data_IF_329069007550
#
_entry.id   IF_329069007550
#
_cell.length_a   1.000
_cell.length_b   1.000
_cell.length_c   1.000
_cell.angle_alpha   90.00
_cell.angle_beta   90.00
_cell.angle_gamma   90.00
#
_symmetry.space_group_name_H-M   'P 1'
#
loop_
_entity.id
_entity.type
_entity.pdbx_description
1 polymer ?
#
# COMPACT_ATOMS: atom_id res chain seq x y z
N UNK A 1 38.71 -25.38 53.20
CA UNK A 1 36.66 -25.17 53.17
C UNK A 1 36.71 -24.83 52.10
N UNK A 2 36.08 -25.08 50.60
CA UNK A 2 35.70 -24.08 49.86
C UNK A 2 34.55 -23.95 50.04
N UNK A 3 34.18 -22.32 49.81
CA UNK A 3 33.08 -21.63 49.53
C UNK A 3 31.93 -22.34 48.68
N UNK A 4 30.61 -22.94 49.16
CA UNK A 4 29.99 -23.42 48.29
C UNK A 4 29.01 -22.29 47.13
N UNK A 5 28.95 -22.66 45.85
CA UNK A 5 28.93 -21.65 44.88
C UNK A 5 27.13 -21.30 45.31
N UNK A 6 26.84 -20.09 45.73
CA UNK A 6 25.75 -19.56 45.60
C UNK A 6 24.94 -19.38 44.42
N UNK A 7 24.17 -20.15 44.51
CA UNK A 7 22.94 -20.47 43.35
C UNK A 7 22.01 -19.32 43.35
N UNK A 8 22.11 -18.50 41.89
CA UNK A 8 21.49 -17.26 42.11
C UNK A 8 19.74 -17.91 42.29
N UNK A 9 19.29 -16.88 43.33
CA UNK A 9 17.92 -17.17 43.34
C UNK A 9 16.79 -16.88 41.76
N UNK A 10 16.31 -18.01 41.54
CA UNK A 10 15.26 -18.16 40.09
C UNK A 10 14.83 -16.52 40.33
N UNK A 11 15.02 -16.12 39.30
CA UNK A 11 14.18 -14.64 39.02
C UNK A 11 12.73 -14.99 38.64
N UNK A 12 12.18 -14.86 39.62
CA UNK A 12 10.55 -14.95 39.56
C UNK A 12 10.20 -13.92 38.39
N UNK A 13 10.24 -14.23 37.15
CA UNK A 13 9.74 -13.33 36.19
C UNK A 13 8.08 -13.60 36.52
N UNK A 14 7.47 -12.62 36.40
CA UNK A 14 5.84 -12.89 36.02
C UNK A 14 5.92 -13.64 34.52
N UNK A 15 5.17 -14.73 34.51
CA UNK A 15 4.59 -15.59 33.75
C UNK A 15 3.29 -14.30 32.85
N UNK A 16 3.16 -14.45 31.70
CA UNK A 16 1.98 -14.25 31.00
C UNK A 16 1.07 -14.77 31.00
N UNK A 17 1.42 -16.18 31.77
CA UNK A 17 -0.36 -17.19 31.60
C UNK A 17 -1.03 -16.48 33.18
N UNK A 18 -0.01 -15.44 33.98
CA UNK A 18 -0.49 -15.08 34.90
C UNK A 18 -1.14 -13.64 35.19
N UNK A 19 -1.43 -13.21 34.09
CA UNK A 19 -2.15 -11.43 33.91
C UNK A 19 -3.44 -11.60 34.07
N UNK A 20 -4.21 -10.52 33.93
CA UNK A 20 -5.18 -10.89 33.86
C UNK A 20 -5.79 -10.80 32.23
N UNK A 21 -7.01 -11.29 32.23
CA UNK A 21 -7.22 -11.16 30.80
C UNK A 21 -7.30 -9.71 29.84
N UNK A 22 -7.60 -9.07 30.78
CA UNK A 22 -7.75 -7.23 30.28
C UNK A 22 -6.40 -6.74 30.19
N UNK A 23 -5.60 -7.23 31.09
CA UNK A 23 -4.16 -6.24 30.85
C UNK A 23 -3.68 -7.41 29.59
N UNK A 24 -3.75 -8.57 29.46
CA UNK A 24 -3.27 -9.31 28.19
C UNK A 24 -3.95 -9.02 26.52
N UNK A 25 -5.11 -8.32 27.21
CA UNK A 25 -6.17 -8.20 26.04
C UNK A 25 -5.64 -6.53 25.49
N UNK A 26 -5.05 -5.74 26.49
CA UNK A 26 -4.31 -4.21 26.04
C UNK A 26 -2.93 -4.15 25.63
N UNK A 27 -2.31 -5.33 25.88
CA UNK A 27 -0.80 -5.59 25.85
C UNK A 27 -1.18 -5.63 23.90
N UNK A 28 -2.04 -7.23 23.71
CA UNK A 28 -2.62 -7.14 22.29
C UNK A 28 -2.79 -5.87 21.58
N UNK A 29 -3.11 -5.04 22.13
CA UNK A 29 -3.99 -3.58 21.34
C UNK A 29 -2.35 -2.83 21.17
N UNK A 30 -1.87 -2.81 22.02
CA UNK A 30 -0.90 -1.48 22.44
C UNK A 30 0.47 -2.19 21.19
N UNK A 31 0.30 -3.22 20.27
CA UNK A 31 0.97 -3.44 19.19
C UNK A 31 0.85 -3.18 18.08
N UNK A 32 1.76 -2.32 17.86
CA UNK A 32 1.74 -1.75 15.97
C UNK A 32 2.15 -2.99 15.10
N UNK A 33 2.12 -4.09 15.00
CA UNK A 33 2.60 -5.34 14.03
C UNK A 33 1.46 -6.22 14.43
N UNK A 34 1.39 -6.87 13.35
CA UNK A 34 0.22 -7.83 13.52
C UNK A 34 1.00 -9.17 13.40
N UNK A 35 2.71 -8.90 12.98
CA UNK A 35 3.50 -10.14 13.32
C UNK A 35 3.25 -10.18 14.55
N UNK A 36 3.71 -9.23 15.83
CA UNK A 36 3.93 -9.36 16.70
C UNK A 36 3.04 -9.53 17.80
N UNK A 37 1.74 -9.09 17.02
CA UNK A 37 0.19 -9.81 17.94
C UNK A 37 0.21 -11.46 17.35
N UNK A 38 0.69 -12.12 16.27
CA UNK A 38 0.85 -13.23 16.42
C UNK A 38 1.90 -14.63 17.02
N UNK A 39 2.86 -13.41 17.06
CA UNK A 39 4.12 -13.99 17.94
C UNK A 39 3.78 -14.21 19.17
N UNK A 40 2.89 -13.40 20.08
CA UNK A 40 2.61 -13.09 21.15
C UNK A 40 1.66 -14.27 21.55
N UNK A 41 0.35 -14.23 20.56
CA UNK A 41 -0.79 -15.01 20.82
C UNK A 41 -0.27 -16.56 20.36
N UNK A 42 0.96 -17.20 19.57
CA UNK A 42 1.58 -18.08 19.78
C UNK A 42 2.28 -18.54 20.83
N UNK A 43 2.59 -17.83 21.85
CA UNK A 43 2.95 -18.06 22.60
C UNK A 43 2.39 -19.06 23.98
N UNK A 44 1.30 -18.97 24.27
CA UNK A 44 0.14 -19.33 25.02
C UNK A 44 -1.22 -19.90 24.56
N UNK A 45 -1.91 -20.61 24.79
CA UNK A 45 -3.27 -21.19 24.44
C UNK A 45 -3.99 -19.84 24.96
N UNK A 46 -3.70 -19.66 26.66
CA UNK A 46 -4.54 -17.92 26.77
C UNK A 46 -4.43 -16.82 25.73
N UNK A 47 -3.38 -16.41 25.42
CA UNK A 47 -2.81 -15.24 24.59
C UNK A 47 -3.94 -15.31 23.11
N UNK A 48 -3.88 -16.82 22.47
CA UNK A 48 -4.82 -16.86 21.67
C UNK A 48 -6.25 -16.96 21.38
N UNK A 49 -6.71 -17.28 22.67
CA UNK A 49 -8.11 -17.28 22.75
C UNK A 49 -8.89 -16.36 22.71
N UNK A 50 -7.81 -15.02 23.57
CA UNK A 50 -7.67 -13.28 23.92
C UNK A 50 -7.82 -12.69 22.33
N UNK A 51 -6.65 -13.22 21.42
CA UNK A 51 -6.66 -13.11 20.49
C UNK A 51 -7.67 -13.24 19.45
N UNK A 52 -8.47 -14.33 19.54
CA UNK A 52 -9.84 -14.97 18.33
C UNK A 52 -10.39 -13.98 19.30
N UNK A 53 -10.54 -13.68 20.23
CA UNK A 53 -11.69 -13.00 20.76
C UNK A 53 -11.79 -11.64 20.43
N UNK A 54 -10.96 -10.73 20.13
CA UNK A 54 -10.21 -9.76 20.06
C UNK A 54 -10.10 -9.25 18.05
N UNK A 55 -9.80 -10.66 18.00
CA UNK A 55 -9.38 -10.46 16.23
C UNK A 55 -9.43 -9.05 15.19
N UNK A 56 -10.64 -9.16 15.25
CA UNK A 56 -11.39 -7.91 14.51
C UNK A 56 -11.19 -6.80 14.88
N UNK A 57 -11.30 -5.81 16.21
CA UNK A 57 -10.66 -4.99 16.47
C UNK A 57 -9.10 -4.77 16.35
N UNK A 58 -8.56 -5.74 16.94
CA UNK A 58 -6.86 -5.74 16.46
C UNK A 58 -6.58 -5.66 15.57
N UNK A 59 -7.19 -5.67 14.54
CA UNK A 59 -6.22 -6.19 13.01
C UNK A 59 -7.25 -4.68 12.43
N UNK A 60 -8.43 -3.78 12.62
CA UNK A 60 -8.78 -2.62 12.33
C UNK A 60 -8.11 -1.81 12.98
N UNK A 61 -7.42 -1.31 14.18
CA UNK A 61 -6.15 -0.84 14.36
C UNK A 61 -4.66 -0.45 14.03
N UNK A 62 -4.43 -1.81 13.75
CA UNK A 62 -3.50 -2.09 13.12
C UNK A 62 -3.43 -2.01 11.30
N UNK A 63 -3.99 -2.54 10.70
CA UNK A 63 -4.11 -2.82 9.41
C UNK A 63 -4.45 -1.97 8.39
N UNK A 64 -3.50 -0.71 7.75
CA UNK A 64 -3.51 0.11 7.00
C UNK A 64 -5.30 -0.74 6.05
N UNK A 65 -6.36 0.46 5.44
CA UNK A 65 -7.23 -0.06 4.61
C UNK A 65 -7.66 -1.12 5.33
N UNK A 66 -7.98 -1.42 6.29
CA UNK A 66 -9.19 -2.84 6.71
C UNK A 66 -9.49 -3.24 6.31
N UNK A 67 -10.53 -2.21 5.85
CA UNK A 67 -11.48 -2.18 4.70
C UNK A 67 -11.56 -3.43 3.46
N UNK A 68 -10.77 -2.89 2.55
CA UNK A 68 -10.21 -3.56 1.52
C UNK A 68 -9.60 -4.47 1.71
N UNK A 69 -8.29 -4.86 2.67
CA UNK A 69 -7.54 -5.95 3.42
C UNK A 69 -8.55 -7.13 3.74
N UNK A 70 -9.83 -6.91 4.57
CA UNK A 70 -11.05 -7.67 4.68
C UNK A 70 -11.93 -8.07 3.16
N UNK A 71 -11.99 -7.19 2.27
CA UNK A 71 -12.76 -7.54 1.07
C UNK A 71 -11.88 -9.03 0.58
N UNK A 72 -9.99 -8.51 -0.30
CA UNK A 72 -9.25 -9.51 -0.49
C UNK A 72 -9.27 -10.16 0.09
N UNK A 73 -9.38 -10.68 1.52
CA UNK A 73 -9.90 -11.96 2.71
C UNK A 73 -10.84 -12.60 2.42
N UNK A 74 -11.73 -12.10 2.26
CA UNK A 74 -13.42 -13.02 1.94
C UNK A 74 -13.07 -13.17 0.42
N UNK A 75 -12.47 -12.60 -0.85
CA UNK A 75 -12.50 -13.06 -1.94
C UNK A 75 -11.66 -14.18 -2.10
N UNK A 76 -10.54 -14.42 -1.13
CA UNK A 76 -9.90 -15.45 -1.02
C UNK A 76 -10.45 -17.23 -0.35
N UNK A 77 -11.91 -16.91 0.02
CA UNK A 77 -12.66 -17.34 0.61
C UNK A 77 -12.90 -17.70 2.26
N UNK A 78 -12.33 -16.51 2.86
CA UNK A 78 -12.04 -15.93 4.03
C UNK A 78 -13.83 -15.30 4.53
N UNK A 79 -13.74 -15.61 5.99
CA UNK A 79 -14.96 -14.46 6.23
C UNK A 79 -15.48 -13.10 5.64
N UNK A 80 -16.91 -13.36 5.60
CA UNK A 80 -17.26 -11.94 5.25
C UNK A 80 -17.09 -10.54 5.76
N UNK A 81 -17.33 -9.53 5.29
CA UNK A 81 -16.65 -8.52 5.76
C UNK A 81 -17.30 -7.88 7.59
N UNK A 82 -18.37 -8.26 7.58
CA UNK A 82 -19.11 -7.94 8.90
C UNK A 82 -18.84 -9.28 10.13
N UNK A 83 -18.16 -10.97 9.49
CA UNK A 83 -18.07 -11.68 10.19
C UNK A 83 -16.62 -11.60 11.15
N UNK A 84 -16.60 -12.54 12.50
CA UNK A 84 -16.09 -12.19 13.54
C UNK A 84 -14.18 -12.99 12.17
N UNK A 85 -12.94 -12.28 12.89
CA UNK A 85 -11.88 -12.61 12.40
C UNK A 85 -11.47 -13.91 14.01
N UNK A 86 -10.51 -14.65 12.89
CA UNK A 86 -9.94 -16.06 13.97
C UNK A 86 -8.25 -15.50 13.43
N UNK A 87 -7.32 -16.17 14.45
CA UNK A 87 -6.10 -15.50 14.08
C UNK A 87 -5.48 -16.83 13.20
N UNK A 88 -5.76 -17.23 12.55
CA UNK A 88 -5.38 -17.90 11.47
C UNK A 88 -5.76 -16.72 9.80
N UNK A 89 -6.81 -16.14 10.01
CA UNK A 89 -7.56 -15.38 9.84
C UNK A 89 -6.63 -14.23 9.61
N UNK A 90 -6.31 -13.42 10.79
CA UNK A 90 -4.97 -12.44 10.53
C UNK A 90 -3.67 -13.04 10.18
N UNK A 91 -3.36 -14.02 9.99
CA UNK A 91 -2.09 -14.30 9.81
C UNK A 91 -2.22 -14.89 8.45
N UNK A 92 -3.54 -14.62 7.53
CA UNK A 92 -3.66 -14.61 6.12
C UNK A 92 -3.75 -13.11 5.54
N UNK A 93 -4.03 -12.11 6.66
CA UNK A 93 -3.63 -11.07 6.25
C UNK A 93 -2.60 -10.52 6.34
N UNK A 94 -1.86 -10.36 7.05
CA UNK A 94 -0.16 -10.38 7.44
C UNK A 94 0.63 -11.06 5.85
N UNK A 95 0.42 -11.95 5.92
CA UNK A 95 0.53 -12.81 3.91
C UNK A 95 0.23 -11.96 3.18
N UNK A 96 -0.97 -11.58 3.09
CA UNK A 96 -1.43 -10.44 1.86
C UNK A 96 -0.65 -9.26 2.05
N UNK A 97 -0.33 -8.84 3.66
CA UNK A 97 0.15 -7.35 3.70
C UNK A 97 1.77 -7.73 3.04
N UNK A 98 2.53 -8.55 3.64
CA UNK A 98 4.06 -8.75 2.96
C UNK A 98 3.88 -8.72 1.36
N UNK A 99 3.42 -9.06 0.68
CA UNK A 99 2.93 -9.47 -0.60
C UNK A 99 2.76 -7.84 -1.04
N UNK A 100 2.11 -7.31 -0.66
CA UNK A 100 2.16 -5.93 -0.69
C UNK A 100 3.36 -5.26 -0.47
N UNK A 101 4.01 -5.04 0.57
CA UNK A 101 5.26 -4.61 1.08
C UNK A 101 6.72 -5.00 -0.08
N UNK A 102 6.36 -6.09 -0.47
CA UNK A 102 7.42 -6.47 -1.85
C UNK A 102 7.03 -5.51 -2.54
N UNK A 103 5.40 -6.03 -2.96
CA UNK A 103 5.29 -5.14 -4.76
C UNK A 103 5.43 -3.49 -4.17
N UNK A 104 5.45 -2.67 -3.15
CA UNK A 104 5.56 -1.49 -3.22
C UNK A 104 7.26 -1.39 -3.82
N UNK A 105 8.03 -2.07 -2.59
CA UNK A 105 9.41 -2.23 -3.05
C UNK A 105 9.85 -2.13 -4.70
N UNK A 106 9.04 -3.70 -5.68
CA UNK A 106 9.34 -3.69 -6.99
C UNK A 106 9.07 -2.71 -7.70
N UNK A 107 7.63 -1.81 -7.16
CA UNK A 107 7.48 -0.51 -8.08
C UNK A 107 8.22 1.14 -7.44
N UNK A 108 8.77 0.72 -6.85
CA UNK A 108 9.61 1.85 -6.52
C UNK A 108 10.79 1.96 -7.24
N UNK A 109 11.40 1.05 -7.10
CA UNK A 109 12.97 0.20 -7.93
C UNK A 109 12.14 0.54 -9.52
N UNK A 110 11.38 -0.21 -9.67
CA UNK A 110 10.74 -0.08 -11.34
C UNK A 110 10.23 0.68 -11.96
N UNK A 111 9.66 1.68 -10.84
CA UNK A 111 8.67 2.98 -11.91
C UNK A 111 8.92 4.24 -11.38
N UNK A 112 9.10 4.21 -10.03
CA UNK A 112 9.49 5.65 -8.86
C UNK A 112 10.48 5.93 -9.06
N UNK A 113 11.86 5.46 -9.13
CA UNK A 113 12.94 5.64 -9.90
C UNK A 113 13.20 6.82 -11.16
N UNK A 114 12.27 6.17 -12.12
CA UNK A 114 12.21 7.00 -13.26
C UNK A 114 11.01 7.87 -13.55
N UNK A 115 10.46 8.20 -12.52
CA UNK A 115 9.34 9.28 -12.35
C UNK A 115 10.38 10.30 -12.51
N UNK A 116 10.29 11.27 -13.66
CA UNK A 116 10.57 12.79 -14.10
C UNK A 116 9.58 13.57 -13.79
N UNK A 117 9.50 14.78 -13.28
CA UNK A 117 8.71 15.85 -14.07
C UNK A 117 9.75 17.33 -13.97
N UNK A 118 8.63 18.46 -14.22
CA UNK A 118 9.29 20.11 -13.85
C UNK A 118 10.36 20.10 -12.42
N UNK A 119 11.20 20.28 -12.87
CA UNK A 119 11.95 20.79 -10.84
C UNK A 119 11.61 21.27 -10.25
N UNK A 120 10.52 22.23 -11.03
CA UNK A 120 10.08 23.29 -9.91
C UNK A 120 8.42 22.88 -9.38
N UNK A 121 8.10 22.03 -10.35
CA UNK A 121 6.59 20.97 -9.32
C UNK A 121 7.47 20.19 -8.10
N UNK A 122 8.31 19.95 -8.45
CA UNK A 122 8.65 18.36 -7.53
C UNK A 122 9.53 19.73 -6.75
N UNK A 123 10.00 20.70 -6.45
CA UNK A 123 10.57 21.35 -5.27
C UNK A 123 9.74 21.92 -4.61
N UNK A 124 8.58 21.95 -4.90
CA UNK A 124 7.23 23.03 -4.40
C UNK A 124 6.37 21.88 -3.89
N UNK A 125 6.36 20.31 -3.94
CA UNK A 125 5.81 19.30 -3.23
C UNK A 125 6.62 18.40 -2.56
N UNK A 126 7.80 17.89 -3.28
CA UNK A 126 8.77 17.23 -2.19
C UNK A 126 9.95 18.06 -1.83
N UNK A 127 9.90 19.56 -1.88
CA UNK A 127 11.72 20.24 -1.17
C UNK A 127 12.47 19.50 -1.79
N UNK A 128 12.43 18.58 -3.45
CA UNK A 128 13.56 18.35 -3.66
C UNK A 128 13.70 18.41 -5.60
N UNK A 129 14.42 18.69 -5.77
CA UNK A 129 14.53 18.87 -7.40
C UNK A 129 14.26 17.51 -8.51
N UNK A 130 14.31 16.44 -7.54
CA UNK A 130 13.73 15.05 -8.55
C UNK A 130 12.85 14.80 -7.58
N UNK A 131 11.94 13.64 -8.22
CA UNK A 131 11.09 12.50 -7.17
C UNK A 131 12.16 11.74 -5.83
N UNK A 132 11.37 11.66 -4.71
CA UNK A 132 11.81 10.53 -3.55
C UNK A 132 11.93 9.44 -4.65
N UNK A 133 13.36 8.40 -3.79
CA UNK A 133 13.47 7.41 -4.33
C UNK A 133 11.67 6.20 -4.00
N UNK A 134 11.54 6.57 -3.09
CA UNK A 134 11.10 6.09 -2.44
C UNK A 134 9.19 6.38 -2.50
N UNK A 135 7.62 5.88 -2.19
CA UNK A 135 7.04 5.96 -2.50
C UNK A 135 6.64 7.21 -1.28
N UNK A 136 5.90 8.67 -1.44
CA UNK A 136 5.74 9.58 0.04
C UNK A 136 4.44 8.35 0.58
N UNK A 137 4.21 8.79 1.89
CA UNK A 137 3.19 8.18 2.82
C UNK A 137 1.71 8.53 2.25
N UNK A 138 1.26 9.44 0.81
CA UNK A 138 0.35 9.71 0.77
C UNK A 138 0.00 8.57 -0.61
N UNK A 139 1.21 8.52 -1.29
CA UNK A 139 1.21 7.66 -2.34
C UNK A 139 1.39 6.16 -2.03
N UNK A 140 1.85 5.69 -1.38
CA UNK A 140 2.30 4.39 -0.35
C UNK A 140 0.85 3.57 -0.20
N UNK A 141 0.02 5.05 0.38
CA UNK A 141 -1.51 5.25 1.22
C UNK A 141 -2.11 4.12 -0.69
N UNK A 142 -2.16 5.81 -1.62
CA UNK A 142 -3.04 5.21 -2.84
C UNK A 142 -2.69 3.97 -3.41
N UNK A 143 -1.69 3.40 -3.52
CA UNK A 143 -0.60 2.22 -3.79
C UNK A 143 -1.21 0.99 -3.19
N UNK A 144 -1.21 0.93 -1.84
CA UNK A 144 -1.83 -0.18 -1.41
C UNK A 144 -3.43 0.00 -1.44
N UNK A 145 -4.21 0.60 -1.15
CA UNK A 145 -5.87 0.60 -1.45
C UNK A 145 -5.52 0.09 -2.83
N UNK A 146 -5.12 0.52 -3.73
CA UNK A 146 -5.70 0.13 -4.97
C UNK A 146 -5.74 -1.20 -5.76
N UNK A 147 -4.32 -1.40 -5.01
CA UNK A 147 -3.52 -2.98 -5.05
C UNK A 147 -4.22 -4.08 -4.65
N UNK A 148 -4.74 -3.86 -3.24
CA UNK A 148 -5.83 -4.62 -2.60
C UNK A 148 -7.12 -4.71 -3.84
N UNK A 149 -7.29 -3.95 -3.79
CA UNK A 149 -9.16 -4.48 -4.50
C UNK A 149 -8.47 -4.35 -5.90
N UNK A 150 -7.40 -4.18 -6.95
CA UNK A 150 -7.16 -4.91 -8.18
C UNK A 150 -6.45 -6.26 -7.99
N UNK A 151 -6.20 -6.91 -6.61
CA UNK A 151 -5.89 -8.00 -6.09
C UNK A 151 -7.23 -9.16 -6.28
N UNK A 152 -8.17 -8.31 -5.00
CA UNK A 152 -9.64 -9.04 -4.82
C UNK A 152 -9.97 -8.63 -6.52
N UNK A 153 -10.10 -7.95 -7.21
CA UNK A 153 -11.09 -7.98 -8.65
C UNK A 153 -10.47 -9.28 -9.41
N UNK A 154 -8.84 -9.89 -9.36
CA UNK A 154 -8.08 -10.59 -9.94
C UNK A 154 -8.52 -11.85 -9.54
N UNK A 155 -8.78 -12.17 -8.12
CA UNK A 155 -9.06 -13.50 -7.68
C UNK A 155 -10.60 -14.11 -7.76
N UNK A 156 -11.72 -12.55 -7.81
CA UNK A 156 -13.08 -13.24 -8.49
C UNK A 156 -13.40 -13.61 -9.64
N UNK A 157 -14.17 -14.07 -10.23
CA UNK A 157 -14.56 -14.48 -11.45
C UNK A 157 -15.32 -12.79 -12.22
N UNK A 158 -14.68 -12.82 -13.62
CA UNK A 158 -15.24 -11.82 -14.22
C UNK A 158 -16.23 -11.04 -14.12
N UNK A 159 -17.36 -12.31 -14.30
CA UNK A 159 -19.47 -11.84 -13.82
C UNK A 159 -19.19 -10.91 -12.96
N UNK A 160 -18.79 -10.93 -11.80
CA UNK A 160 -18.56 -10.06 -10.79
C UNK A 160 -18.00 -8.85 -10.37
N UNK A 161 -16.68 -8.57 -11.47
CA UNK A 161 -16.36 -7.41 -12.05
C UNK A 161 -17.30 -5.89 -11.38
N UNK A 162 -18.81 -5.87 -12.78
CA UNK A 162 -19.60 -5.10 -12.51
C UNK A 162 -20.00 -4.67 -11.27
N UNK A 163 -20.66 -5.28 -10.39
CA UNK A 163 -20.85 -5.71 -8.65
C UNK A 163 -20.34 -5.09 -7.45
N UNK A 164 -18.47 -5.64 -7.93
CA UNK A 164 -17.59 -5.44 -7.25
C UNK A 164 -17.03 -3.91 -7.29
N UNK A 165 -17.62 -3.22 -8.48
CA UNK A 165 -16.74 -2.02 -9.01
C UNK A 165 -18.37 -0.84 -9.04
N UNK A 166 -18.86 -1.23 -8.91
CA UNK A 166 -20.15 -0.58 -8.59
C UNK A 166 -20.21 0.65 -7.43
N UNK A 167 -19.61 0.22 -6.10
CA UNK A 167 -19.69 1.37 -4.98
C UNK A 167 -18.20 2.03 -5.46
N UNK A 168 -17.30 2.30 -5.87
CA UNK A 168 -16.59 3.17 -6.48
C UNK A 168 -17.32 3.80 -7.21
N UNK A 169 -17.21 5.44 -6.74
CA UNK A 169 -17.81 6.17 -6.94
C UNK A 169 -16.70 7.18 -7.62
N UNK A 170 -15.86 7.32 -7.20
CA UNK A 170 -14.87 8.60 -7.50
C UNK A 170 -13.95 8.09 -8.87
N UNK A 171 -13.91 8.54 -9.51
CA UNK A 171 -13.49 8.69 -10.87
C UNK A 171 -11.88 8.33 -10.98
N UNK A 172 -11.43 9.08 -9.43
CA UNK A 172 -10.00 8.91 -9.43
C UNK A 172 -9.87 7.41 -8.79
N UNK A 173 -10.40 6.92 -8.17
CA UNK A 173 -10.37 5.57 -8.05
C UNK A 173 -9.67 4.41 -9.29
N UNK A 174 -10.64 4.66 -9.89
CA UNK A 174 -10.75 4.21 -11.23
C UNK A 174 -9.23 3.85 -12.29
N UNK A 175 -9.09 5.10 -12.16
CA UNK A 175 -7.83 5.89 -12.48
C UNK A 175 -6.92 5.12 -12.10
N UNK A 176 -6.64 5.22 -10.94
CA UNK A 176 -5.74 3.96 -9.73
C UNK A 176 -5.97 2.17 -10.17
N UNK A 177 -6.83 2.15 -10.35
CA UNK A 177 -7.07 0.40 -10.89
C UNK A 177 -6.47 0.30 -12.22
N UNK A 178 -6.95 1.27 -13.13
CA UNK A 178 -6.11 1.66 -14.59
C UNK A 178 -4.33 1.35 -14.33
N UNK A 179 -4.25 2.25 -13.90
CA UNK A 179 -2.40 2.12 -13.53
C UNK A 179 -2.17 0.98 -12.60
N UNK A 180 -2.85 0.44 -11.81
CA UNK A 180 -2.08 -0.66 -11.35
C UNK A 180 -2.59 -1.80 -12.14
N UNK A 181 -3.55 -2.02 -13.21
CA UNK A 181 -3.07 -2.94 -13.94
C UNK A 181 -2.04 -2.86 -15.15
N UNK A 182 -1.69 -1.71 -15.17
CA UNK A 182 -0.12 -1.87 -16.03
C UNK A 182 1.01 -2.20 -14.87
N UNK A 183 1.12 -2.62 -13.97
CA UNK A 183 2.42 -2.65 -13.13
C UNK A 183 3.32 -3.93 -13.79
N UNK A 184 4.54 -3.94 -14.11
CA UNK A 184 5.62 -4.50 -14.69
C UNK A 184 5.25 -6.19 -13.58
N UNK A 185 4.53 -5.91 -11.89
CA UNK A 185 4.92 -7.33 -11.38
C UNK A 185 3.69 -7.99 -11.67
N UNK A 186 3.56 -9.17 -11.04
CA UNK A 186 2.37 -9.83 -11.11
C UNK A 186 1.36 -9.52 -9.54
N UNK A 187 0.18 -9.31 -9.76
CA UNK A 187 -0.70 -8.97 -9.30
C UNK A 187 -0.77 -10.10 -7.84
N UNK A 188 -0.66 -10.33 -6.47
CA UNK A 188 -0.60 -10.82 -5.62
C UNK A 188 -0.07 -12.26 -5.68
N UNK A 189 1.04 -12.29 -6.58
CA UNK A 189 2.11 -13.51 -5.80
C UNK A 189 3.20 -12.29 -4.71
N UNK A 190 4.08 -14.14 -4.71
CA UNK A 190 4.91 -13.94 -4.23
C UNK A 190 6.40 -14.23 -5.10
N UNK A 191 6.92 -13.34 -5.99
CA UNK A 191 7.97 -13.45 -6.92
C UNK A 191 8.84 -12.41 -6.07
N UNK A 192 9.70 -13.11 -5.65
CA UNK A 192 11.31 -12.51 -5.50
C UNK A 192 11.89 -11.85 -6.19
N UNK A 193 11.73 -10.54 -6.25
CA UNK A 193 12.84 -10.08 -7.27
C UNK A 193 13.68 -10.80 -7.58
N UNK A 194 13.73 -10.68 -9.39
CA UNK A 194 14.55 -11.30 -9.86
C UNK A 194 16.32 -10.53 -9.14
N UNK A 195 16.93 -11.38 -8.89
CA UNK A 195 18.66 -10.23 -8.38
C UNK A 195 19.37 -10.40 -9.50
N UNK A 196 18.75 -8.90 -9.51
CA UNK A 196 19.45 -8.42 -11.32
C UNK A 196 20.99 -7.85 -10.52
N UNK A 197 22.12 -9.29 -10.89
CA UNK A 197 23.43 -9.24 -11.32
C UNK A 197 23.61 -7.31 -11.67
N UNK A 198 23.97 -6.64 -10.47
CA UNK A 198 24.55 -5.58 -11.21
C UNK A 198 26.60 -5.96 -11.07
N UNK A 199 26.58 -6.15 -11.96
CA UNK A 199 27.78 -6.57 -11.87
C UNK A 199 28.12 -5.29 -12.98
N UNK A 200 28.65 -3.74 -11.89
CA UNK A 200 28.25 -2.89 -12.65
C UNK A 200 29.59 -2.59 -13.43
N UNK A 201 29.38 -2.67 -14.76
CA UNK A 201 30.27 -2.42 -16.01
C UNK A 201 29.48 -1.59 -16.83
N UNK A 202 29.81 -0.24 -16.83
CA UNK A 202 29.50 1.12 -17.23
C UNK A 202 28.41 1.36 -18.92
N UNK A 203 27.64 0.74 -19.07
CA UNK A 203 26.91 0.87 -20.08
C UNK A 203 25.54 0.68 -20.37
N UNK A 204 25.19 2.65 -20.62
CA UNK A 204 23.79 3.12 -20.74
C UNK A 204 22.85 2.35 -21.72
N UNK A 205 23.01 1.10 -21.76
CA UNK A 205 22.67 0.46 -22.63
C UNK A 205 21.42 -0.60 -22.20
N UNK A 206 21.41 -0.47 -20.89
CA UNK A 206 20.82 -1.67 -19.87
C UNK A 206 18.99 -1.34 -20.00
N UNK A 207 18.58 -0.26 -20.41
CA UNK A 207 17.05 0.39 -19.49
C UNK A 207 16.19 -0.83 -20.63
N UNK A 208 16.57 -1.45 -21.34
CA UNK A 208 15.64 -2.28 -22.29
C UNK A 208 14.98 -3.55 -22.20
N UNK A 209 15.99 -3.97 -21.17
CA UNK A 209 15.31 -5.50 -20.43
C UNK A 209 14.33 -5.59 -19.77
N UNK A 210 13.99 -4.34 -18.96
CA UNK A 210 13.54 -4.35 -17.87
C UNK A 210 11.62 -4.29 -18.15
N UNK A 211 11.62 -3.56 -19.45
CA UNK A 211 10.46 -3.29 -19.68
C UNK A 211 9.00 -4.31 -20.19
N UNK A 212 9.64 -5.15 -21.07
CA UNK A 212 8.88 -5.77 -21.72
C UNK A 212 8.08 -6.77 -21.07
N UNK A 213 7.23 -6.01 -20.20
CA UNK A 213 5.93 -7.18 -19.16
C UNK A 213 4.76 -6.95 -19.76
N UNK A 214 4.50 -8.36 -20.17
CA UNK A 214 2.94 -8.19 -21.25
C UNK A 214 2.00 -8.74 -20.03
N UNK A 215 1.35 -7.79 -19.33
CA UNK A 215 0.21 -7.52 -18.84
C UNK A 215 -0.72 -9.41 -18.88
N UNK A 216 -1.17 -10.65 -18.11
CA UNK A 216 -2.15 -11.30 -18.00
C UNK A 216 -3.42 -11.17 -18.72
N UNK A 217 -3.78 -11.83 -19.73
CA UNK A 217 -5.21 -11.80 -20.36
C UNK A 217 -6.01 -11.28 -19.20
N UNK A 218 -5.90 -11.78 -18.12
CA UNK A 218 -7.10 -11.42 -16.83
C UNK A 218 -7.29 -10.13 -16.91
N UNK A 219 -5.79 -9.54 -16.49
CA UNK A 219 -5.58 -8.19 -15.99
C UNK A 219 -5.48 -7.31 -17.30
N UNK A 220 -5.25 -7.69 -18.35
CA UNK A 220 -6.20 -7.08 -19.62
C UNK A 220 -7.46 -6.87 -19.57
N UNK A 221 -8.20 -7.94 -19.29
CA UNK A 221 -9.93 -7.85 -19.27
C UNK A 221 -10.32 -7.17 -18.11
N UNK A 222 -9.99 -6.99 -17.34
CA UNK A 222 -10.20 -6.14 -15.79
C UNK A 222 -9.39 -4.35 -16.22
N UNK A 223 -8.85 -4.31 -16.91
CA UNK A 223 -8.27 -2.96 -17.04
C UNK A 223 -9.68 -2.07 -18.06
N UNK A 224 -9.89 -3.03 -19.12
CA UNK A 224 -10.97 -2.82 -20.05
C UNK A 224 -12.19 -2.59 -19.48
N UNK A 225 -12.44 -3.52 -18.67
CA UNK A 225 -14.00 -3.14 -17.55
C UNK A 225 -13.71 -2.37 -16.56
N UNK A 226 -12.78 -1.53 -16.07
CA UNK A 226 -12.66 -0.23 -15.82
C UNK A 226 -12.40 0.63 -16.83
N UNK A 227 -12.39 0.85 -17.74
CA UNK A 227 -11.83 2.06 -18.58
C UNK A 227 -13.96 1.96 -19.83
N UNK A 228 -14.38 1.19 -19.49
CA UNK A 228 -15.36 1.24 -19.93
C UNK A 228 -16.48 1.51 -19.08
N UNK A 229 -16.10 1.86 -17.39
CA UNK A 229 -16.61 2.61 -16.38
C UNK A 229 -15.87 4.13 -16.72
N UNK A 230 -14.85 4.14 -16.90
CA UNK A 230 -14.25 5.50 -17.23
C UNK A 230 -14.88 6.05 -18.27
N UNK A 231 -15.44 5.26 -19.58
CA UNK A 231 -16.00 6.29 -20.74
C UNK A 231 -17.00 7.08 -21.01
N UNK A 232 -17.98 6.57 -19.92
CA UNK A 232 -18.87 7.88 -19.94
C UNK A 232 -19.12 9.14 -19.54
N UNK A 233 -17.93 9.03 -18.42
CA UNK A 233 -17.34 10.25 -17.68
C UNK A 233 -16.25 10.73 -18.60
N UNK A 234 -15.77 10.12 -19.74
CA UNK A 234 -14.71 10.61 -20.65
C UNK A 234 -15.36 11.79 -21.79
N UNK A 235 -16.46 11.46 -22.16
CA UNK A 235 -16.89 13.16 -22.58
C UNK A 235 -17.00 13.90 -21.69
N UNK A 236 -16.80 13.99 -20.05
CA UNK A 236 -16.62 15.18 -19.74
C UNK A 236 -15.02 15.23 -18.55
N UNK A 237 -14.37 14.67 -19.83
CA UNK A 237 -12.82 14.87 -19.71
C UNK A 237 -11.72 16.24 -20.70
N UNK A 238 -10.84 16.46 -20.16
CA UNK A 238 -10.38 17.12 -21.47
C UNK A 238 -9.75 16.49 -22.43
N UNK A 239 -10.07 16.69 -23.59
CA UNK A 239 -9.00 16.29 -24.76
C UNK A 239 -7.89 15.41 -24.66
N UNK A 240 -6.69 16.29 -23.88
CA UNK A 240 -5.47 15.37 -23.45
C UNK A 240 -5.34 14.63 -22.40
N UNK A 241 -6.34 14.54 -21.35
CA UNK A 241 -6.41 12.93 -20.82
C UNK A 241 -7.69 11.95 -21.80
N UNK A 242 -8.18 12.43 -22.53
CA UNK A 242 -8.77 11.59 -23.42
C UNK A 242 -7.74 10.69 -24.19
N UNK A 243 -7.01 11.63 -24.62
CA UNK A 243 -5.65 11.85 -25.37
C UNK A 243 -4.53 10.58 -24.82
N UNK A 244 -4.76 10.47 -23.11
CA UNK A 244 -4.16 10.05 -22.22
C UNK A 244 -4.28 8.93 -22.23
N UNK A 245 -4.58 7.90 -23.29
CA UNK A 245 -4.37 6.59 -23.04
C UNK A 245 -3.07 6.12 -22.90
N UNK A 246 -2.59 5.16 -22.05
CA UNK A 246 -1.16 4.82 -21.42
C UNK A 246 -1.05 4.08 -22.85
N UNK A 247 -0.48 4.81 -23.81
CA UNK A 247 0.12 4.26 -25.26
C UNK A 247 1.32 3.85 -24.57
N UNK A 248 1.97 2.25 -25.25
CA UNK A 248 3.27 1.85 -24.70
C UNK A 248 3.94 2.34 -24.14
N UNK A 249 4.85 1.48 -23.34
CA UNK A 249 5.71 2.06 -21.93
C UNK A 249 6.91 2.55 -22.86
N UNK A 250 7.25 2.22 -24.28
CA UNK A 250 8.48 2.19 -25.11
C UNK A 250 8.44 3.82 -25.38
N UNK A 251 7.26 4.27 -25.65
CA UNK A 251 7.10 5.68 -26.23
C UNK A 251 7.30 6.89 -25.31
N UNK A 252 6.85 6.61 -23.93
CA UNK A 252 7.52 7.60 -23.09
C UNK A 252 8.94 7.96 -23.03
N UNK A 253 9.41 9.24 -23.49
CA UNK A 253 10.83 9.37 -23.80
C UNK A 253 11.70 9.79 -22.63
N UNK A 254 12.66 9.75 -22.58
CA UNK A 254 13.86 10.16 -21.35
C UNK A 254 13.38 12.04 -20.31
N UNK A 255 12.50 12.24 -21.22
CA UNK A 255 12.04 13.31 -20.75
C UNK A 255 11.18 13.73 -19.56
N UNK A 256 10.14 13.08 -19.91
CA UNK A 256 8.51 13.35 -19.13
C UNK A 256 8.11 11.94 -18.03
N UNK A 257 8.92 11.02 -17.76
CA UNK A 257 8.48 10.31 -16.65
C UNK A 257 7.87 9.13 -17.05
N UNK A 258 7.47 8.02 -16.33
CA UNK A 258 7.58 6.45 -16.52
C UNK A 258 5.36 7.24 -16.85
N UNK A 259 5.26 6.83 -17.72
CA UNK A 259 3.93 7.61 -18.14
C UNK A 259 2.74 6.91 -17.76
N UNK A 260 2.61 5.58 -17.54
CA UNK A 260 1.30 5.11 -17.23
C UNK A 260 0.97 5.26 -15.08
N UNK A 261 1.66 6.12 -14.71
CA UNK A 261 1.83 6.32 -13.63
C UNK A 261 1.54 7.43 -12.76
N UNK A 262 0.93 8.32 -13.47
CA UNK A 262 0.54 9.77 -12.91
C UNK A 262 -0.29 10.01 -11.79
N UNK A 263 -1.22 8.94 -11.66
CA UNK A 263 -2.66 9.72 -10.69
C UNK A 263 -1.65 9.21 -9.35
N UNK A 264 -1.50 8.01 -9.30
CA UNK A 264 -0.51 7.48 -8.31
C UNK A 264 0.20 8.45 -7.44
N UNK A 265 0.85 9.18 -8.36
CA UNK A 265 1.75 10.07 -7.91
C UNK A 265 1.53 11.62 -7.02
N UNK A 266 1.78 12.43 -6.04
CA UNK A 266 1.40 13.57 -5.66
C UNK A 266 1.07 14.55 -6.58
N UNK A 267 2.44 15.07 -7.61
CA UNK A 267 2.61 16.04 -8.16
C UNK A 267 1.93 16.28 -9.51
N UNK A 268 0.73 15.08 -9.60
CA UNK A 268 -0.54 15.28 -10.50
C UNK A 268 -1.98 15.59 -9.95
N UNK A 269 -1.76 15.51 -8.69
CA UNK A 269 -3.46 15.48 -8.13
C UNK A 269 -3.57 17.22 -7.92
N UNK A 270 -1.98 17.78 -7.99
CA UNK A 270 -2.61 19.18 -7.91
C UNK A 270 -3.02 19.70 -9.43
N UNK A 271 -2.47 18.73 -10.48
CA UNK A 271 -3.00 19.24 -11.88
C UNK A 271 -4.46 18.82 -11.80
N UNK A 272 -4.63 17.95 -11.42
CA UNK A 272 -6.12 16.87 -11.52
C UNK A 272 -7.06 17.69 -10.53
N UNK A 273 -6.41 18.25 -9.72
CA UNK A 273 -7.82 19.11 -9.15
C UNK A 273 -7.74 20.32 -9.97
N UNK A 274 -6.89 21.32 -10.57
CA UNK A 274 -6.81 22.47 -11.19
C UNK A 274 -8.04 22.06 -12.56
N UNK A 275 -7.92 20.70 -13.00
CA UNK A 275 -8.58 20.70 -14.30
C UNK A 275 -10.32 20.39 -13.92
N UNK A 276 -10.54 20.08 -12.61
CA UNK A 276 -11.51 20.18 -12.60
C UNK A 276 -12.54 21.57 -11.98
N UNK A 277 -11.77 22.45 -11.37
CA UNK A 277 -12.55 23.84 -11.37
C UNK A 277 -12.10 24.84 -12.61
N UNK A 278 -12.04 23.87 -13.53
CA UNK A 278 -12.48 24.76 -14.62
C UNK A 278 -13.66 23.97 -15.99
N UNK A 279 -14.19 23.00 -14.78
CA UNK A 279 -15.19 22.38 -15.34
C UNK A 279 -16.97 22.80 -15.13
N UNK A 280 -17.63 23.68 -15.57
CA UNK A 280 -18.81 24.42 -15.60
C UNK A 280 -19.99 23.62 -15.73
N UNK A 281 -20.00 22.38 -16.44
CA UNK A 281 -20.92 21.67 -17.14
C UNK A 281 -21.48 20.44 -15.89
N UNK A 282 -20.40 19.82 -15.40
CA UNK A 282 -21.16 18.85 -14.80
C UNK A 282 -21.98 19.26 -13.47
N UNK A 283 -23.47 18.75 -13.54
CA UNK A 283 -24.35 19.00 -12.58
C UNK A 283 -23.26 19.45 -10.98
N UNK A 284 -23.60 19.65 -10.01
CA UNK A 284 -22.76 19.94 -8.92
C UNK A 284 -22.97 18.58 -8.16
N UNK A 285 -21.73 17.40 -8.73
CA UNK A 285 -21.93 16.32 -7.85
C UNK A 285 -20.35 16.81 -7.00
N UNK A 286 -21.21 16.47 -6.17
CA UNK A 286 -20.38 17.39 -4.63
C UNK A 286 -18.58 17.09 -4.83
N UNK A 287 -17.88 17.84 -4.58
CA UNK A 287 -16.63 17.65 -4.57
C UNK A 287 -15.94 17.21 -4.08
N UNK A 288 -16.48 16.85 -2.46
CA UNK A 288 -15.99 16.13 -1.79
C UNK A 288 -16.47 14.32 -2.24
N UNK A 289 -17.83 14.14 -3.23
CA UNK A 289 -18.10 12.84 -3.78
C UNK A 289 -16.81 12.70 -4.78
N UNK A 290 -15.83 13.33 -5.38
CA UNK A 290 -15.24 13.15 -6.62
C UNK A 290 -13.57 13.38 -5.77
N UNK A 291 -13.08 14.36 -5.03
CA UNK A 291 -11.73 14.58 -4.59
C UNK A 291 -11.94 14.75 -2.90
N UNK A 292 -12.61 14.62 -2.39
CA UNK A 292 -12.57 13.68 -0.75
C UNK A 292 -11.70 12.91 -0.79
N UNK A 293 -10.67 12.50 -0.47
CA UNK A 293 -10.13 11.37 0.37
C UNK A 293 -11.28 10.62 1.22
N UNK A 294 -11.88 9.80 0.90
CA UNK A 294 -12.67 9.51 1.02
C UNK A 294 -13.18 9.08 2.74
N UNK A 295 -14.06 9.40 3.70
CA UNK A 295 -13.95 9.59 4.89
C UNK A 295 -13.03 8.25 5.73
N UNK A 296 -12.70 7.19 5.21
CA UNK A 296 -11.64 6.51 5.58
C UNK A 296 -10.04 6.82 6.12
N UNK A 297 -9.80 8.65 5.48
CA UNK A 297 -8.19 8.95 5.76
C UNK A 297 -8.52 9.84 6.89
N UNK A 298 -10.12 10.08 7.53
CA UNK A 298 -10.18 10.67 8.94
C UNK A 298 -9.91 9.49 9.92
N UNK A 299 -9.94 8.68 9.94
CA UNK A 299 -10.43 7.36 10.59
C UNK A 299 -8.96 6.82 11.12
N UNK A 300 -7.66 7.35 10.72
CA UNK A 300 -6.16 7.32 11.08
C UNK A 300 -5.77 8.39 12.13
N UNK A 301 -6.64 8.33 13.24
CA UNK A 301 -6.32 9.14 14.21
C UNK A 301 -5.42 10.59 14.18
N UNK A 302 -5.53 11.35 13.65
CA UNK A 302 -4.54 12.00 12.83
C UNK A 302 -4.65 13.38 14.29
N UNK A 303 -3.44 12.73 15.17
CA UNK A 303 -2.86 13.71 16.29
C UNK A 303 -2.51 14.70 15.03
N UNK A 304 -2.68 15.78 14.57
CA UNK A 304 -2.49 16.66 14.18
C UNK A 304 -1.44 17.62 14.91
N UNK A 305 -0.19 17.21 15.02
CA UNK A 305 0.82 17.83 15.25
C UNK A 305 1.27 18.51 13.82
N UNK A 306 0.72 19.11 12.72
CA UNK A 306 1.36 20.06 12.05
C UNK A 306 1.94 20.79 12.95
N UNK A 307 3.40 20.50 13.08
CA UNK A 307 4.35 21.36 13.14
C UNK A 307 5.05 21.93 11.61
N UNK A 308 4.75 23.13 11.42
CA UNK A 308 4.80 24.22 10.02
C UNK A 308 6.49 23.43 10.42
N UNK A 309 6.63 23.56 8.70
CA UNK A 309 8.22 22.79 8.47
C UNK A 309 8.32 24.37 7.83
N UNK A 310 8.90 25.00 8.95
CA UNK A 310 9.49 26.40 8.65
C UNK A 310 11.33 25.85 8.34
N UNK A 311 11.10 26.03 6.90
CA UNK A 311 12.73 25.75 6.50
C UNK A 311 13.79 26.73 7.38
N UNK A 312 14.43 25.77 8.66
CA UNK A 312 15.29 26.78 8.96
C UNK A 312 16.76 26.05 8.92
N UNK A 313 17.51 27.13 7.82
CA UNK A 313 18.60 26.21 7.37
C UNK A 313 19.48 26.36 8.50
N UNK A 314 19.71 25.13 9.36
CA UNK A 314 20.73 24.80 9.87
C UNK A 314 21.18 22.93 10.54
N UNK A 315 22.37 22.84 10.18
CA UNK A 315 23.10 21.98 10.91
C UNK A 315 22.24 20.06 11.34
N UNK A 316 22.52 19.41 10.78
CA UNK A 316 22.82 18.41 11.41
C UNK A 316 21.91 17.30 12.47
N UNK A 317 20.98 16.74 11.88
CA UNK A 317 20.18 15.72 12.42
C UNK A 317 19.48 14.51 11.59
N UNK A 318 20.09 13.93 10.83
CA UNK A 318 18.91 12.53 10.15
C UNK A 318 18.59 11.59 10.59
N UNK A 319 16.98 11.23 11.32
CA UNK A 319 16.65 10.42 11.55
C UNK A 319 16.51 9.50 10.24
N UNK A 320 17.45 7.90 10.77
CA UNK A 320 17.22 7.35 10.04
C UNK A 320 16.03 6.11 10.57
N UNK A 321 15.05 6.07 9.89
CA UNK A 321 14.16 4.83 10.12
C UNK A 321 14.83 3.95 9.92
N UNK A 322 15.08 3.06 11.22
CA UNK A 322 15.99 1.78 10.98
C UNK A 322 15.53 0.30 10.53
N UNK A 323 15.71 -0.19 9.13
CA UNK A 323 15.14 -1.37 8.83
C UNK A 323 16.15 -2.12 9.46
N UNK A 324 15.70 -2.95 10.54
CA UNK A 324 16.17 -4.38 11.26
C UNK A 324 15.63 -4.70 11.56
N UNK A 325 15.13 -5.85 10.64
CA UNK A 325 14.99 -7.09 11.32
C UNK A 325 15.02 -8.30 10.03
N UNK A 326 16.29 -8.57 10.39
CA UNK A 326 16.94 -9.76 9.42
C UNK A 326 17.69 -10.58 10.59
N UNK A 327 17.41 -11.36 11.48
CA UNK A 327 17.99 -12.15 12.10
C UNK A 327 17.07 -13.94 12.42
N UNK A 328 17.69 -14.82 10.95
CA UNK A 328 16.61 -16.03 10.72
C UNK A 328 17.37 -16.80 12.13
N UNK A 329 17.15 -17.07 13.28
CA UNK A 329 17.48 -17.94 14.23
C UNK A 329 17.08 -18.88 13.74
N UNK A 330 17.45 -19.89 12.85
CA UNK A 330 17.59 -21.38 12.83
C UNK A 330 17.85 -22.31 13.98
N UNK A 331 16.56 -22.20 14.94
CA UNK A 331 16.24 -23.39 16.11
C UNK A 331 16.31 -25.00 15.55
N UNK A 332 17.14 -25.91 16.02
CA UNK A 332 17.46 -27.11 15.59
C UNK A 332 16.07 -27.99 15.73
#
# INVERSE_FOLDING_TARGET
MQPLPVQPAPCSGIRLTCLPAELLGHILFSLSSLSDVLSLAATCQRARVICDDNATSICRNIVIYYRQARQLLADQGGPKLEDRLLTHHVAMMLRNWRVIERSITQFEWQVVRHITCTAHVLKRLYGLDRHPLSLTPSERRRFVRSYYTVWSLMIISPNLWPSRLAPVSSIREFYYLTELCLLPQSIGRDESLPLVNYSGTDSDTHNDSVLHFVPSEQRQKLREEVLKRIEPLREYVPDWIREWEPVDLSEYGPTDGYGPFVLLCDHFQSYLKQLYGYWPAIPPVNEDNIWSDSEDEDDTGSDSNDQDYICSDSGDEVYFWSDREDEIIVLP
#
